data_IF_704528106572
#
_entry.id   IF_704528106572
#
_cell.length_a   1.000
_cell.length_b   1.000
_cell.length_c   1.000
_cell.angle_alpha   90.00
_cell.angle_beta   90.00
_cell.angle_gamma   90.00
#
_symmetry.space_group_name_H-M   'P 1'
#
loop_
_entity.id
_entity.type
_entity.pdbx_description
1 polymer ?
#
# COMPACT_ATOMS: atom_id res chain seq x y z
N UNK A 1 -11.80 -10.99 21.50
CA UNK A 1 -12.02 -9.84 20.13
C UNK A 1 -11.54 -11.14 18.86
N UNK A 2 -12.78 -11.66 18.74
CA UNK A 2 -12.93 -12.80 17.98
C UNK A 2 -12.23 -12.63 16.17
N UNK A 3 -11.37 -13.92 16.70
CA UNK A 3 -10.92 -14.13 15.33
C UNK A 3 -11.64 -15.21 14.29
N UNK A 4 -11.59 -15.26 13.45
CA UNK A 4 -12.55 -15.98 12.42
C UNK A 4 -11.60 -16.80 11.81
N UNK A 5 -11.37 -17.55 12.52
CA UNK A 5 -10.24 -19.07 11.81
C UNK A 5 -11.22 -20.28 11.57
N UNK A 6 -11.56 -20.76 10.74
CA UNK A 6 -12.26 -22.07 10.16
C UNK A 6 -11.48 -23.14 9.04
N UNK A 7 -11.15 -24.07 9.70
CA UNK A 7 -11.02 -25.62 8.57
C UNK A 7 -11.57 -26.61 9.45
N UNK A 8 -11.09 -27.78 9.36
CA UNK A 8 -10.96 -28.47 7.60
C UNK A 8 -12.42 -28.94 6.90
N UNK A 9 -13.70 -28.31 7.50
CA UNK A 9 -14.77 -28.60 7.19
C UNK A 9 -15.88 -27.68 6.99
N UNK A 10 -15.38 -26.51 6.78
CA UNK A 10 -15.90 -25.17 7.17
C UNK A 10 -15.06 -24.27 5.63
N UNK A 11 -15.92 -23.57 4.93
CA UNK A 11 -15.88 -22.89 3.99
C UNK A 11 -14.58 -21.25 4.01
N UNK A 12 -13.72 -21.38 4.60
CA UNK A 12 -12.38 -20.58 4.48
C UNK A 12 -11.64 -20.85 3.39
N UNK A 13 -11.59 -20.83 2.32
CA UNK A 13 -10.48 -20.52 1.73
C UNK A 13 -9.64 -19.14 1.26
N UNK A 14 -8.58 -18.90 1.86
CA UNK A 14 -7.46 -17.52 1.85
C UNK A 14 -8.31 -16.34 2.83
N UNK A 15 -8.77 -16.68 3.94
CA UNK A 15 -9.11 -15.53 4.33
C UNK A 15 -10.43 -14.82 3.78
N UNK A 16 -10.99 -15.55 2.37
CA UNK A 16 -12.12 -14.98 1.91
C UNK A 16 -13.17 -15.72 2.23
N UNK A 17 -14.47 -15.15 2.74
CA UNK A 17 -15.83 -15.45 3.30
C UNK A 17 -16.32 -15.89 1.89
N UNK A 18 -16.70 -17.70 1.09
CA UNK A 18 -17.27 -17.71 -0.03
C UNK A 18 -18.41 -17.82 0.34
N UNK A 19 -19.82 -17.20 -0.60
CA UNK A 19 -20.67 -17.18 0.16
C UNK A 19 -21.54 -18.54 -1.42
N UNK A 20 -22.70 -19.32 -0.51
CA UNK A 20 -23.81 -20.12 -1.41
C UNK A 20 -24.01 -19.26 -2.93
N UNK A 21 -24.57 -19.77 -3.74
CA UNK A 21 -25.02 -19.11 -4.75
C UNK A 21 -26.57 -17.98 -4.59
N UNK A 22 -26.88 -18.32 -3.27
CA UNK A 22 -27.94 -16.96 -3.01
C UNK A 22 -27.44 -16.01 -2.15
N UNK A 23 -25.49 -15.80 -2.09
CA UNK A 23 -25.27 -14.48 -0.97
C UNK A 23 -25.49 -15.18 0.16
N UNK A 24 -25.61 -15.90 0.98
CA UNK A 24 -25.93 -16.32 2.27
C UNK A 24 -24.97 -17.62 2.64
N UNK A 25 -24.38 -17.28 4.07
CA UNK A 25 -23.89 -18.55 4.35
C UNK A 25 -23.73 -18.42 6.23
N UNK A 26 -24.72 -19.64 6.92
CA UNK A 26 -24.74 -19.89 7.86
C UNK A 26 -23.56 -20.69 8.57
N UNK A 27 -22.23 -20.15 9.35
CA UNK A 27 -21.51 -20.85 9.97
C UNK A 27 -21.95 -20.66 11.73
N UNK A 28 -21.75 -21.86 12.10
CA UNK A 28 -21.80 -21.93 13.96
C UNK A 28 -23.02 -20.52 14.37
N UNK A 29 -24.16 -20.94 14.28
CA UNK A 29 -25.12 -20.09 14.31
C UNK A 29 -25.14 -18.34 13.86
N UNK A 30 -24.16 -17.82 13.09
CA UNK A 30 -24.03 -16.70 12.57
C UNK A 30 -24.61 -16.78 10.99
N UNK A 31 -25.21 -16.17 10.73
CA UNK A 31 -25.85 -15.61 9.35
C UNK A 31 -25.49 -14.57 8.97
N UNK A 32 -24.82 -14.63 8.09
CA UNK A 32 -23.94 -14.10 7.38
C UNK A 32 -24.15 -13.30 5.92
N UNK A 33 -25.40 -12.16 5.39
CA UNK A 33 -25.11 -11.92 3.94
C UNK A 33 -23.97 -10.95 3.36
N UNK A 34 -24.45 -10.81 2.18
CA UNK A 34 -23.45 -9.58 1.49
C UNK A 34 -24.03 -9.33 0.74
N UNK A 35 -24.24 -7.79 -0.14
CA UNK A 35 -24.74 -6.96 -0.72
C UNK A 35 -23.72 -6.35 -1.59
N UNK A 36 -23.78 -6.32 -2.86
CA UNK A 36 -22.45 -5.34 -3.46
C UNK A 36 -23.76 -3.96 -3.66
N UNK A 37 -23.22 -2.94 -3.17
CA UNK A 37 -23.36 -1.25 -3.25
C UNK A 37 -22.47 -0.95 -4.01
N UNK A 38 -22.67 0.63 -4.09
CA UNK A 38 -21.90 1.57 -4.81
C UNK A 38 -20.56 1.76 -3.77
N UNK A 39 -20.34 1.63 -2.92
CA UNK A 39 -19.51 1.76 -1.93
C UNK A 39 -18.48 0.53 -1.69
N UNK A 40 -18.75 -0.67 -1.99
CA UNK A 40 -18.52 -1.51 -1.49
C UNK A 40 -19.49 -2.66 -1.43
N UNK A 41 -18.49 -4.09 -1.15
CA UNK A 41 -19.05 -5.20 -0.66
C UNK A 41 -19.59 -5.24 1.01
N UNK A 42 -20.77 -5.21 1.17
CA UNK A 42 -21.54 -5.09 2.75
C UNK A 42 -21.59 -6.17 3.29
N UNK A 43 -21.47 -6.30 3.88
CA UNK A 43 -21.50 -7.81 4.70
C UNK A 43 -22.59 -7.48 6.32
N UNK A 44 -23.26 -8.23 5.89
CA UNK A 44 -24.29 -8.17 7.32
C UNK A 44 -24.29 -9.01 7.88
N UNK A 45 -24.06 -9.24 9.37
CA UNK A 45 -24.14 -10.46 10.12
C UNK A 45 -24.93 -10.15 11.55
N UNK A 46 -25.74 -11.20 11.68
CA UNK A 46 -26.42 -11.71 12.52
C UNK A 46 -25.87 -12.69 13.36
N UNK A 47 -25.92 -12.25 15.08
CA UNK A 47 -24.89 -13.34 15.76
C UNK A 47 -26.11 -14.29 16.07
N UNK A 48 -24.90 -15.11 16.59
CA UNK A 48 -26.18 -16.46 17.60
C UNK A 48 -27.04 -15.81 18.67
N UNK A 49 -26.86 -14.77 19.52
CA UNK A 49 -27.08 -14.01 20.39
C UNK A 49 -28.31 -12.83 19.79
N UNK A 50 -28.19 -12.87 18.76
CA UNK A 50 -28.88 -12.08 17.26
C UNK A 50 -28.43 -10.43 17.27
N UNK A 51 -27.40 -10.13 17.98
CA UNK A 51 -26.76 -8.84 17.61
C UNK A 51 -26.68 -8.70 16.13
N UNK A 52 -26.52 -7.99 15.32
CA UNK A 52 -26.50 -7.45 14.23
C UNK A 52 -25.51 -6.57 13.91
N UNK A 53 -24.24 -7.04 13.16
CA UNK A 53 -23.20 -6.21 12.88
C UNK A 53 -22.94 -6.12 11.52
N UNK A 54 -23.39 -4.76 10.92
CA UNK A 54 -22.62 -4.43 9.22
C UNK A 54 -21.64 -3.43 9.03
N UNK A 55 -21.30 -3.93 8.35
CA UNK A 55 -19.66 -2.91 7.65
C UNK A 55 -19.42 -3.04 6.12
N UNK A 56 -18.90 -1.84 5.25
CA UNK A 56 -18.88 -2.03 4.30
C UNK A 56 -17.35 -2.08 3.62
N UNK A 57 -16.60 -3.17 3.19
CA UNK A 57 -15.07 -3.39 2.40
C UNK A 57 -15.32 -2.58 1.26
N UNK A 58 -14.35 -1.48 0.98
CA UNK A 58 -14.66 -0.45 -0.30
C UNK A 58 -14.06 -1.39 -1.54
N UNK A 59 -15.15 -1.15 -2.73
CA UNK A 59 -15.37 -1.92 -3.60
C UNK A 59 -14.05 -1.70 -4.49
N UNK A 60 -13.99 -0.45 -4.27
CA UNK A 60 -12.57 -0.08 -5.84
C UNK A 60 -11.60 0.34 -4.22
N UNK A 61 -10.42 0.77 -4.96
CA UNK A 61 -9.45 1.36 -3.71
C UNK A 61 -10.05 2.85 -4.28
N UNK A 62 -9.66 3.70 -2.40
CA UNK A 62 -9.90 5.34 -3.02
C UNK A 62 -8.96 5.88 -3.51
N UNK A 63 -9.37 7.01 -4.17
CA UNK A 63 -8.45 7.72 -5.47
C UNK A 63 -6.59 7.70 -4.94
N UNK A 64 -6.65 8.34 -3.85
CA UNK A 64 -5.64 8.09 -2.96
C UNK A 64 -5.01 7.51 -1.70
N UNK A 65 -4.57 6.17 -2.12
CA UNK A 65 -4.18 4.78 -1.06
C UNK A 65 -3.22 4.96 -0.90
N UNK A 66 -2.73 4.85 0.39
CA UNK A 66 -1.16 4.81 0.82
C UNK A 66 -1.11 3.16 1.77
N UNK A 67 -0.41 2.62 1.54
CA UNK A 67 -0.28 0.98 2.08
C UNK A 67 1.25 1.01 3.22
N UNK A 68 1.33 1.30 4.01
CA UNK A 68 2.24 1.02 5.16
C UNK A 68 2.58 -0.46 5.75
N UNK A 69 3.79 0.04 6.00
CA UNK A 69 3.91 -1.73 7.12
C UNK A 69 5.69 -1.76 7.01
N UNK A 70 6.07 -2.88 7.51
CA UNK A 70 7.33 -3.45 7.60
C UNK A 70 7.81 -4.30 6.38
N UNK A 71 9.29 -3.82 6.66
CA UNK A 71 9.70 -5.10 5.30
C UNK A 71 9.31 -6.56 5.31
N UNK A 72 8.79 -7.05 4.14
CA UNK A 72 7.98 -8.21 3.59
C UNK A 72 6.49 -8.51 4.42
N UNK A 73 5.88 -7.57 4.95
CA UNK A 73 4.38 -7.43 5.24
C UNK A 73 3.39 -8.16 4.69
N UNK A 74 3.92 -7.89 2.89
CA UNK A 74 2.99 -8.53 2.20
C UNK A 74 2.50 -7.13 1.56
N UNK A 75 2.59 -5.81 1.91
CA UNK A 75 2.01 -4.76 0.90
C UNK A 75 2.35 -4.53 -0.38
N UNK A 76 3.43 -4.97 -0.87
CA UNK A 76 2.95 -4.73 -2.41
C UNK A 76 2.27 -5.82 -3.06
N UNK A 77 1.87 -6.83 -2.48
CA UNK A 77 0.99 -7.90 -2.63
C UNK A 77 -0.61 -7.16 -2.82
N UNK A 78 -0.52 -6.89 -1.79
CA UNK A 78 -1.86 -5.56 -1.45
C UNK A 78 -2.28 -4.71 -2.55
N UNK A 79 -1.24 -3.85 -2.64
CA UNK A 79 -1.14 -2.61 -3.24
C UNK A 79 -1.64 -3.47 -4.93
N UNK A 80 -0.98 -4.38 -5.49
CA UNK A 80 -1.26 -4.85 -6.65
C UNK A 80 -2.77 -5.36 -6.51
N UNK A 81 -3.36 -6.08 -5.38
CA UNK A 81 -4.52 -7.10 -5.51
C UNK A 81 -5.44 -5.32 -5.75
N UNK A 82 -5.35 -4.50 -5.18
CA UNK A 82 -5.93 -2.44 -5.23
C UNK A 82 -6.40 -2.45 -6.42
N UNK A 83 -5.28 -2.76 -7.20
CA UNK A 83 -5.08 -2.51 -8.63
C UNK A 83 -5.58 -3.56 -10.11
N UNK A 84 -6.09 -4.80 -9.14
CA UNK A 84 -6.01 -5.45 -9.77
C UNK A 84 -6.99 -5.60 -11.46
N UNK A 85 -8.17 -4.75 -10.88
CA UNK A 85 -9.22 -4.48 -11.99
C UNK A 85 -9.03 -3.66 -12.53
N UNK A 86 -7.48 -2.98 -12.86
CA UNK A 86 -6.90 -1.82 -13.77
C UNK A 86 -5.97 -2.64 -14.56
N UNK A 87 -6.33 -3.00 -15.63
CA UNK A 87 -5.53 -3.40 -16.83
C UNK A 87 -4.33 -2.48 -17.52
N UNK A 88 -4.53 -1.28 -17.62
CA UNK A 88 -3.96 -0.34 -17.82
C UNK A 88 -3.02 0.22 -16.75
N UNK A 89 -2.98 -0.09 -15.66
CA UNK A 89 -2.34 0.80 -14.68
C UNK A 89 -0.94 0.13 -14.95
N UNK A 90 -0.22 1.55 -14.61
CA UNK A 90 1.39 2.10 -14.72
C UNK A 90 2.18 1.64 -13.19
N UNK A 91 3.19 0.46 -12.91
CA UNK A 91 3.80 0.14 -11.85
C UNK A 91 5.09 1.45 -11.67
N UNK A 92 5.34 2.22 -10.60
CA UNK A 92 6.43 3.32 -10.88
C UNK A 92 7.44 2.27 -10.01
N UNK A 93 8.16 1.87 -10.62
CA UNK A 93 9.44 1.50 -9.25
C UNK A 93 10.43 2.21 -9.43
N UNK A 94 10.30 2.71 -7.73
CA UNK A 94 11.25 3.86 -7.38
C UNK A 94 12.76 3.31 -7.11
N UNK A 95 12.98 1.97 -7.11
CA UNK A 95 14.15 1.24 -6.74
C UNK A 95 15.13 1.21 -7.58
N UNK A 96 15.36 1.94 -9.02
CA UNK A 96 16.60 1.46 -9.64
C UNK A 96 16.50 -0.20 -9.80
N UNK A 97 17.37 -0.10 -11.38
CA UNK A 97 17.71 -1.25 -12.10
C UNK A 97 17.75 -2.72 -11.53
N UNK A 98 19.30 -2.41 -10.24
CA UNK A 98 19.58 -3.35 -9.81
C UNK A 98 21.11 -3.93 -10.10
N UNK A 99 21.71 -3.42 -11.27
CA UNK A 99 22.26 -3.95 -12.15
C UNK A 99 23.98 -4.51 -11.38
N UNK A 100 23.79 -4.10 -10.11
CA UNK A 100 25.00 -4.76 -9.32
C UNK A 100 24.49 -5.22 -7.93
N UNK A 101 23.35 -5.62 -7.96
CA UNK A 101 23.06 -6.36 -6.70
C UNK A 101 22.41 -7.78 -6.72
N UNK A 102 22.67 -8.62 -7.06
CA UNK A 102 21.94 -10.22 -7.26
C UNK A 102 20.88 -10.37 -6.36
N UNK A 103 20.99 -10.24 -4.89
CA UNK A 103 19.98 -10.48 -4.26
C UNK A 103 18.63 -9.16 -4.89
N UNK A 104 18.60 -7.87 -5.13
CA UNK A 104 17.80 -6.91 -5.53
C UNK A 104 17.04 -7.46 -6.71
N UNK A 105 18.67 -7.74 -7.68
CA UNK A 105 17.88 -8.06 -8.89
C UNK A 105 16.84 -9.42 -8.93
N UNK A 106 17.02 -10.62 -8.56
CA UNK A 106 16.35 -11.75 -7.91
C UNK A 106 14.54 -10.75 -7.52
N UNK A 107 14.61 -10.13 -6.64
CA UNK A 107 13.43 -9.19 -6.10
C UNK A 107 12.57 -8.61 -7.61
N UNK A 108 13.37 -7.69 -7.77
CA UNK A 108 12.81 -7.36 -9.23
C UNK A 108 12.35 -8.37 -9.87
N UNK A 109 13.07 -9.23 -9.96
CA UNK A 109 12.26 -10.59 -11.09
C UNK A 109 11.26 -10.66 -10.66
N UNK A 110 11.08 -11.38 -9.02
CA UNK A 110 9.90 -11.45 -8.65
C UNK A 110 8.68 -10.73 -8.83
N UNK A 111 9.00 -9.28 -8.46
CA UNK A 111 8.46 -8.40 -8.33
C UNK A 111 7.73 -8.31 -10.34
N UNK A 112 8.49 -8.53 -11.08
CA UNK A 112 8.24 -8.24 -13.05
C UNK A 112 6.90 -9.53 -12.95
N UNK A 113 7.29 -10.74 -12.26
CA UNK A 113 6.57 -11.81 -12.45
C UNK A 113 5.36 -11.92 -12.03
N UNK A 114 4.74 -11.27 -10.76
CA UNK A 114 4.07 -10.63 -9.98
C UNK A 114 2.68 -10.19 -10.81
N UNK A 115 3.07 -8.61 -11.80
CA UNK A 115 2.40 -8.03 -12.20
C UNK A 115 1.59 -8.59 -13.52
N UNK A 116 0.63 -8.41 -13.40
CA UNK A 116 -0.01 -8.15 -14.98
C UNK A 116 0.99 -7.74 -16.17
N UNK A 117 0.76 -8.72 -16.87
CA UNK A 117 1.63 -8.55 -18.46
C UNK A 117 1.24 -7.37 -19.23
N UNK A 118 0.35 -6.85 -18.80
CA UNK A 118 -0.85 -5.51 -19.08
C UNK A 118 0.08 -3.91 -18.86
N UNK A 119 0.41 -4.35 -17.41
CA UNK A 119 0.77 -3.07 -16.85
C UNK A 119 1.68 -1.84 -17.75
N UNK A 120 1.91 -0.94 -17.54
CA UNK A 120 3.09 -0.12 -18.15
C UNK A 120 4.02 -0.52 -16.75
N UNK A 121 5.03 0.63 -17.31
CA UNK A 121 6.27 0.30 -16.34
C UNK A 121 7.19 1.97 -16.40
N UNK A 122 7.26 2.80 -15.20
CA UNK A 122 8.32 3.81 -15.13
C UNK A 122 8.95 3.24 -14.57
N UNK A 123 10.57 3.18 -14.06
CA UNK A 123 11.42 3.28 -13.53
C UNK A 123 12.08 4.86 -13.52
N UNK A 124 11.40 5.42 -12.07
CA UNK A 124 11.87 6.77 -12.27
C UNK A 124 11.67 7.20 -10.59
N UNK A 125 12.05 8.17 -10.14
CA UNK A 125 12.05 9.07 -9.06
C UNK A 125 11.45 9.93 -8.68
N UNK A 126 11.17 10.81 -10.28
CA UNK A 126 10.66 12.10 -10.65
C UNK A 126 9.19 12.06 -10.54
N UNK A 127 8.31 11.44 -9.34
CA UNK A 127 6.92 11.15 -9.21
C UNK A 127 6.04 12.81 -9.57
N UNK A 128 6.51 14.04 -9.08
CA UNK A 128 5.59 14.92 -9.67
C UNK A 128 5.26 15.04 -10.28
N UNK A 129 5.99 15.13 -12.06
CA UNK A 129 5.22 15.25 -13.48
C UNK A 129 4.25 13.93 -13.62
N UNK A 130 4.47 12.52 -12.86
CA UNK A 130 3.35 11.59 -13.06
C UNK A 130 2.41 11.82 -12.16
N UNK A 131 2.04 12.30 -11.20
CA UNK A 131 1.61 12.73 -10.32
C UNK A 131 0.10 13.54 -10.97
N UNK A 132 1.05 14.72 -11.72
CA UNK A 132 0.02 15.62 -11.87
C UNK A 132 -0.04 15.54 -13.48
N UNK A 133 -0.06 14.99 -13.91
CA UNK A 133 -0.39 14.60 -15.34
C UNK A 133 -1.51 13.39 -15.08
N UNK A 134 -2.61 13.92 -16.05
CA UNK A 134 -3.92 12.68 -16.32
C UNK A 134 -3.34 11.45 -16.64
N UNK A 135 -3.88 10.60 -16.37
CA UNK A 135 -3.40 8.94 -17.22
C UNK A 135 -3.79 7.70 -16.13
N UNK A 136 -3.62 6.77 -16.82
CA UNK A 136 -3.96 5.35 -15.97
C UNK A 136 -3.77 5.40 -14.75
N UNK A 137 -4.40 4.39 -13.86
CA UNK A 137 -3.91 4.46 -12.27
C UNK A 137 -2.63 3.90 -11.99
N UNK A 138 -1.92 4.60 -11.19
CA UNK A 138 -0.16 4.65 -10.72
C UNK A 138 -0.52 3.44 -9.47
N UNK A 139 0.75 2.59 -9.52
CA UNK A 139 1.14 1.93 -8.41
C UNK A 139 2.68 2.48 -8.33
N UNK A 140 2.84 3.05 -6.70
CA UNK A 140 4.14 3.15 -6.70
C UNK A 140 5.26 2.28 -5.60
N UNK A 141 6.52 2.00 -6.26
CA UNK A 141 6.42 0.85 -5.33
C UNK A 141 7.93 0.88 -5.33
N UNK A 142 8.76 1.90 -3.87
CA UNK A 142 7.95 2.46 -2.82
C UNK A 142 8.61 3.94 -2.36
N UNK A 143 8.03 4.55 -2.29
CA UNK A 143 8.11 5.64 -0.77
C UNK A 143 9.51 5.58 -0.38
N UNK A 144 9.57 4.97 0.41
CA UNK A 144 10.86 4.71 1.14
C UNK A 144 12.31 4.38 0.16
N UNK A 145 12.37 3.65 -1.07
CA UNK A 145 13.38 4.00 -2.03
C UNK A 145 13.60 5.46 -2.91
N UNK A 146 12.52 5.50 -2.77
CA UNK A 146 11.92 7.48 -3.57
C UNK A 146 12.64 8.31 -2.73
N UNK A 147 12.75 7.92 -1.40
CA UNK A 147 13.19 8.77 -0.41
C UNK A 147 14.52 8.64 -0.49
N UNK A 148 15.23 7.53 -0.41
CA UNK A 148 16.96 6.76 -0.54
C UNK A 148 17.59 7.62 -1.53
N UNK A 149 17.07 7.86 -2.79
CA UNK A 149 17.56 8.46 -4.14
C UNK A 149 17.04 9.68 -3.73
N UNK A 150 16.30 10.63 -3.48
CA UNK A 150 15.87 12.09 -3.02
C UNK A 150 17.26 12.29 -2.41
N UNK A 151 17.72 11.95 -1.12
CA UNK A 151 18.79 12.24 -0.41
C UNK A 151 20.03 11.88 -0.86
N UNK A 152 20.32 11.00 -1.65
CA UNK A 152 21.14 11.17 -2.60
C UNK A 152 21.68 11.99 -4.00
N UNK A 153 20.67 12.28 -4.54
CA UNK A 153 20.04 13.69 -5.09
C UNK A 153 20.42 14.98 -4.38
N UNK A 154 20.16 15.20 -3.14
CA UNK A 154 20.39 16.44 -2.39
C UNK A 154 21.97 16.03 -1.58
N UNK A 155 22.83 15.08 -2.12
CA UNK A 155 24.28 14.80 -1.69
C UNK A 155 23.98 14.78 0.18
N UNK A 156 22.62 14.69 0.98
CA UNK A 156 22.40 14.69 1.89
C UNK A 156 22.81 14.01 2.98
N UNK A 157 23.59 12.57 2.46
CA UNK A 157 24.33 11.61 2.87
C UNK A 157 25.80 11.86 3.54
N UNK A 158 26.58 12.65 2.15
CA UNK A 158 27.49 13.57 2.79
C UNK A 158 27.38 14.73 3.71
N UNK A 159 26.85 15.51 3.65
CA UNK A 159 25.95 17.06 4.01
C UNK A 159 24.85 16.80 4.67
N UNK A 160 24.58 16.96 5.71
CA UNK A 160 23.22 16.71 6.81
C UNK A 160 22.41 17.90 6.78
N UNK A 161 23.31 19.53 6.60
CA UNK A 161 23.22 20.63 6.56
C UNK A 161 22.05 21.12 5.14
N UNK A 162 21.78 20.15 3.78
CA UNK A 162 21.44 20.21 3.22
C UNK A 162 19.73 19.18 3.22
N UNK A 163 19.52 18.94 4.78
CA UNK A 163 18.06 18.71 4.95
C UNK A 163 16.81 19.15 4.55
N UNK A 164 17.16 20.65 4.43
CA UNK A 164 16.38 21.53 3.99
C UNK A 164 15.37 21.06 1.51
N UNK A 165 16.63 20.53 1.81
CA UNK A 165 16.63 20.65 -0.14
C UNK A 165 15.72 19.10 -0.07
N UNK A 166 15.70 17.97 0.77
CA UNK A 166 15.04 16.79 0.87
C UNK A 166 13.49 17.09 1.62
N UNK A 167 13.47 17.71 2.44
CA UNK A 167 12.02 18.66 3.02
C UNK A 167 11.00 18.97 1.96
N UNK A 168 12.11 19.94 1.54
CA UNK A 168 11.08 20.63 0.03
C UNK A 168 10.67 19.43 -0.95
N UNK A 169 11.42 18.76 -1.48
CA UNK A 169 11.10 17.47 -2.02
C UNK A 169 10.02 16.93 -1.83
N UNK A 170 9.91 16.77 -0.28
CA UNK A 170 8.61 16.12 0.34
C UNK A 170 7.61 16.21 0.17
N UNK A 171 7.44 17.95 0.71
CA UNK A 171 6.33 18.69 0.11
C UNK A 171 5.69 19.12 -1.23
N UNK A 172 6.78 19.11 -2.20
CA UNK A 172 6.68 18.69 -3.45
C UNK A 172 5.49 17.80 -3.84
N UNK A 173 6.19 16.51 -3.22
CA UNK A 173 5.70 15.11 -3.41
C UNK A 173 4.27 15.14 -2.89
N UNK A 174 4.39 15.52 -1.61
CA UNK A 174 2.63 15.83 -0.78
C UNK A 174 1.74 16.13 -1.78
N UNK A 175 2.04 17.61 -2.14
CA UNK A 175 1.69 18.64 -3.19
C UNK A 175 0.77 17.77 -4.11
N UNK A 176 1.52 17.67 -4.82
CA UNK A 176 1.46 16.96 -6.21
C UNK A 176 0.83 15.14 -6.19
N UNK A 177 0.80 14.71 -4.60
CA UNK A 177 -0.17 13.62 -4.80
C UNK A 177 -1.60 14.08 -4.07
N UNK A 178 -1.97 15.32 -3.35
CA UNK A 178 -3.16 15.63 -3.07
C UNK A 178 -4.39 16.38 -4.92
N UNK A 179 -3.26 16.72 -5.54
CA UNK A 179 -3.79 17.70 -6.36
C UNK A 179 -3.97 15.95 -7.63
N UNK A 180 -3.45 14.87 -7.33
CA UNK A 180 -3.50 14.15 -8.70
C UNK A 180 -4.98 14.12 -9.31
N UNK A 181 -5.04 14.05 -10.50
CA UNK A 181 -6.21 13.55 -11.15
C UNK A 181 -6.32 11.96 -11.31
N UNK A 182 -4.76 10.95 -10.64
CA UNK A 182 -4.94 10.11 -11.26
C UNK A 182 -5.80 8.60 -9.78
N UNK A 183 -5.91 7.82 -10.23
CA UNK A 183 -5.41 7.07 -9.05
C UNK A 183 -4.87 6.26 -8.80
N UNK A 184 -4.09 6.30 -7.36
CA UNK A 184 -3.06 6.26 -7.05
C UNK A 184 -3.13 5.42 -5.50
N UNK A 185 -2.09 3.98 -5.63
CA UNK A 185 -1.74 3.23 -4.68
C UNK A 185 -0.24 3.61 -4.51
N UNK A 186 -0.07 4.10 -3.23
CA UNK A 186 1.57 3.84 -2.82
C UNK A 186 1.94 3.00 -1.89
N UNK A 187 3.12 2.35 -1.82
CA UNK A 187 3.61 1.26 -0.57
C UNK A 187 4.60 1.74 0.06
N UNK A 188 4.99 2.02 1.32
CA UNK A 188 5.63 2.78 2.61
C UNK A 188 6.47 1.87 3.51
N UNK A 189 7.64 1.37 3.86
CA UNK A 189 7.97 1.06 4.91
C UNK A 189 7.62 1.53 5.91
N UNK A 190 7.05 1.16 7.02
CA UNK A 190 7.29 1.66 8.19
C UNK A 190 8.54 1.30 9.15
N UNK A 191 9.29 2.50 9.57
CA UNK A 191 10.83 1.92 10.08
C UNK A 191 11.09 2.54 11.06
N UNK A 192 9.93 3.46 12.02
CA UNK A 192 10.13 4.24 13.07
C UNK A 192 9.92 3.12 14.37
N UNK A 193 9.14 2.03 14.33
CA UNK A 193 8.95 1.36 15.34
C UNK A 193 10.18 0.95 15.75
N UNK A 194 11.46 0.49 15.73
CA UNK A 194 12.15 0.30 16.09
C UNK A 194 13.34 0.82 17.12
N UNK A 195 14.60 0.44 17.15
CA UNK A 195 15.67 1.15 18.05
C UNK A 195 16.15 2.05 17.29
N UNK A 196 16.29 2.84 18.23
CA UNK A 196 17.25 4.21 17.40
C UNK A 196 18.98 3.86 16.78
N UNK A 197 19.22 4.07 15.43
CA UNK A 197 20.33 4.05 14.87
C UNK A 197 21.24 4.33 15.43
N UNK A 198 22.44 3.99 15.80
CA UNK A 198 24.12 4.28 15.98
C UNK A 198 24.29 5.41 15.44
N UNK A 199 23.99 5.08 13.55
CA UNK A 199 24.66 5.85 12.53
C UNK A 199 23.39 7.39 12.31
N UNK A 200 24.55 8.51 12.21
CA UNK A 200 23.28 9.86 12.02
C UNK A 200 22.78 9.64 11.04
N UNK A 201 22.90 9.71 10.05
CA UNK A 201 22.73 9.01 8.16
C UNK A 201 21.64 8.12 8.51
N UNK A 202 21.50 7.05 8.96
CA UNK A 202 20.89 6.30 9.02
C UNK A 202 19.42 6.86 10.00
N UNK A 203 19.55 7.46 11.04
CA UNK A 203 18.21 8.26 12.10
C UNK A 203 18.26 9.35 11.29
N UNK A 204 18.63 10.08 10.60
CA UNK A 204 17.98 11.23 9.61
C UNK A 204 17.15 10.50 8.48
N UNK A 205 17.41 9.28 8.01
CA UNK A 205 16.58 8.50 7.13
C UNK A 205 15.40 8.12 7.64
N UNK A 206 15.06 7.47 8.78
CA UNK A 206 14.63 7.49 9.83
C UNK A 206 13.39 8.12 10.17
N UNK A 207 14.00 9.59 10.54
CA UNK A 207 13.49 10.48 10.97
C UNK A 207 12.64 11.17 10.00
N UNK A 208 13.24 11.32 8.55
CA UNK A 208 12.60 11.49 7.50
C UNK A 208 11.52 10.78 6.41
N UNK A 209 11.53 9.11 6.81
CA UNK A 209 10.88 8.26 6.10
C UNK A 209 9.35 8.99 7.33
N UNK A 210 9.93 9.05 8.51
CA UNK A 210 8.70 9.07 9.05
C UNK A 210 7.92 10.76 8.83
N UNK A 211 8.65 11.67 8.31
CA UNK A 211 7.74 13.04 7.55
C UNK A 211 7.34 12.22 6.78
N UNK A 212 7.82 11.83 5.37
CA UNK A 212 6.96 10.92 4.22
C UNK A 212 5.56 10.65 4.47
N UNK A 213 5.91 9.27 5.52
CA UNK A 213 4.64 8.62 5.35
C UNK A 213 3.67 9.77 6.33
N UNK A 214 3.94 10.39 7.00
CA UNK A 214 3.03 11.08 7.71
C UNK A 214 2.28 12.20 7.02
N UNK A 215 2.93 12.86 5.69
CA UNK A 215 2.57 13.98 5.06
C UNK A 215 1.85 13.44 3.85
N UNK A 216 2.27 12.37 3.74
CA UNK A 216 1.10 11.44 2.11
C UNK A 216 -0.05 11.11 3.24
N UNK A 217 0.11 10.57 3.89
CA UNK A 217 -0.92 9.61 4.48
C UNK A 217 -2.17 10.79 5.20
N UNK A 218 -1.69 11.79 5.40
CA UNK A 218 -2.53 13.02 5.81
C UNK A 218 -3.36 13.81 4.80
N UNK A 219 -2.92 13.40 3.05
CA UNK A 219 -3.17 13.81 2.28
C UNK A 219 -4.25 12.62 1.21
N UNK A 220 -4.09 11.56 2.01
CA UNK A 220 -4.62 10.09 1.22
C UNK A 220 -6.10 9.98 1.61
N UNK A 221 -6.89 9.38 1.02
CA UNK A 221 -8.49 9.52 1.39
C UNK A 221 -8.67 7.72 1.60
N UNK A 222 -7.17 6.68 1.76
CA UNK A 222 -7.09 5.38 2.35
C UNK A 222 -5.97 5.06 2.92
N UNK A 223 -5.71 5.02 4.43
CA UNK A 223 -3.86 4.87 4.68
C UNK A 223 -4.33 2.74 5.29
N UNK A 224 -3.64 2.23 4.82
CA UNK A 224 -3.85 0.81 5.49
C UNK A 224 -2.51 0.46 6.23
N UNK A 225 -2.71 -0.33 7.05
CA UNK A 225 -1.31 -0.70 7.56
C UNK A 225 -1.05 -2.46 7.34
N UNK A 226 -0.31 -2.90 6.74
CA UNK A 226 0.06 -4.16 6.78
C UNK A 226 1.19 -5.08 7.50
N UNK A 227 0.60 -5.96 8.40
CA UNK A 227 1.23 -6.57 8.78
C UNK A 227 1.47 -7.98 8.47
N UNK A 228 1.78 -8.58 8.34
CA UNK A 228 1.99 -10.46 8.25
C UNK A 228 0.82 -11.13 7.07
N UNK A 229 0.72 -10.31 5.90
CA UNK A 229 -0.27 -10.45 4.83
C UNK A 229 -1.58 -10.12 5.31
N UNK A 230 -1.72 -9.35 6.37
CA UNK A 230 -3.02 -8.59 6.16
C UNK A 230 -2.87 -7.02 6.38
N UNK A 231 -4.42 -6.70 6.04
CA UNK A 231 -4.42 -5.16 6.02
C UNK A 231 -5.39 -4.57 7.07
N UNK A 232 -5.24 -3.76 7.88
CA UNK A 232 -6.50 -2.75 8.92
C UNK A 232 -6.10 -1.46 8.38
N UNK A 233 -7.37 -0.69 8.36
CA UNK A 233 -7.51 0.65 8.11
C UNK A 233 -6.80 1.36 9.14
N UNK A 234 -6.31 2.27 8.55
CA UNK A 234 -5.64 3.35 10.08
C UNK A 234 -6.81 4.59 10.24
#
# INVERSE_FOLDING_TARGET
>A
MAELVTGPDGAIIDGVLRLGSDGVVAVDGYEVSTTRTPDGLRYDVRTPDGERLSWTTPAQPSRLTLVLGGARSGKSTEAERLLGDYPDAVYVATGGDGANDPEWADRIAKHRSRRPASWGLAETIDLVPLLESAGPPLLIDCLTLWLARVMDKCEVWADHGRVSEVETRIEQLADAWSRTPRLVVAVSNEIGSGVVPADAGTRLYRDLMGRVNATVARRSDSVLWCVAGRTVPL
#
